data_IF_423572378542
#
_entry.id   IF_423572378542
#
_cell.length_a   1.000
_cell.length_b   1.000
_cell.length_c   1.000
_cell.angle_alpha   90.00
_cell.angle_beta   90.00
_cell.angle_gamma   90.00
#
_symmetry.space_group_name_H-M   'P 1'
#
loop_
_entity.id
_entity.type
_entity.pdbx_description
1 polymer ?
#
# COMPACT_ATOMS: atom_id res chain seq x y z
N UNK A 1 -30.55 -44.33 -19.39
CA UNK A 1 -31.56 -43.03 -18.95
C UNK A 1 -31.08 -41.67 -19.05
N UNK A 2 -30.83 -41.11 -20.12
CA UNK A 2 -30.68 -39.38 -19.93
C UNK A 2 -31.33 -38.29 -19.66
N UNK A 3 -31.61 -38.00 -18.48
CA UNK A 3 -32.38 -36.73 -18.13
C UNK A 3 -32.14 -35.47 -19.27
N UNK A 4 -32.07 -35.10 -20.30
CA UNK A 4 -32.27 -33.76 -20.89
C UNK A 4 -32.52 -32.81 -19.93
N UNK A 5 -31.63 -31.99 -19.33
CA UNK A 5 -32.03 -30.43 -18.87
C UNK A 5 -32.21 -29.63 -19.72
N UNK A 6 -33.14 -29.09 -20.01
CA UNK A 6 -33.69 -28.21 -20.96
C UNK A 6 -33.45 -26.48 -20.58
N UNK A 7 -31.77 -25.80 -20.80
CA UNK A 7 -32.15 -24.73 -20.36
C UNK A 7 -32.73 -23.98 -21.12
N UNK A 8 -33.74 -23.42 -20.31
CA UNK A 8 -34.46 -22.15 -20.50
C UNK A 8 -33.77 -20.85 -20.88
N UNK A 9 -33.76 -20.21 -22.29
CA UNK A 9 -32.55 -19.08 -22.71
C UNK A 9 -33.67 -17.79 -21.96
N UNK A 10 -33.09 -16.96 -21.46
CA UNK A 10 -34.17 -15.84 -21.08
C UNK A 10 -34.14 -14.63 -22.14
N UNK A 11 -35.79 -14.46 -22.09
CA UNK A 11 -36.23 -13.43 -23.39
C UNK A 11 -35.58 -12.25 -23.06
N UNK A 12 -34.81 -11.77 -24.85
CA UNK A 12 -34.32 -10.47 -24.76
C UNK A 12 -35.04 -9.51 -25.00
N UNK A 13 -36.32 -9.40 -24.72
CA UNK A 13 -37.53 -7.65 -24.78
C UNK A 13 -36.88 -6.94 -23.78
N UNK A 14 -36.55 -5.52 -24.46
CA UNK A 14 -35.78 -4.41 -23.96
C UNK A 14 -37.40 -3.58 -24.02
N UNK A 15 -38.11 -3.21 -23.49
CA UNK A 15 -39.01 -2.13 -23.09
C UNK A 15 -38.67 -0.70 -23.85
N UNK A 16 -37.13 -0.08 -23.51
CA UNK A 16 -36.93 0.99 -23.74
C UNK A 16 -35.69 0.84 -24.39
N UNK A 17 -35.60 1.37 -26.04
CA UNK A 17 -34.21 1.48 -26.60
C UNK A 17 -34.10 3.11 -26.76
N UNK A 18 -33.11 3.75 -25.75
CA UNK A 18 -32.71 4.80 -25.97
C UNK A 18 -31.88 4.48 -27.31
N UNK A 19 -32.30 6.02 -28.20
CA UNK A 19 -31.12 5.96 -29.45
C UNK A 19 -29.69 6.88 -29.02
N UNK A 20 -28.33 5.61 -29.71
CA UNK A 20 -27.27 6.12 -29.67
C UNK A 20 -27.20 7.53 -29.99
N UNK A 21 -27.21 8.72 -29.79
CA UNK A 21 -26.58 10.02 -30.19
C UNK A 21 -25.77 10.84 -29.41
N UNK A 22 -24.47 10.10 -29.99
CA UNK A 22 -23.69 11.02 -29.32
C UNK A 22 -23.19 11.98 -29.97
N UNK A 23 -23.20 13.14 -29.06
CA UNK A 23 -22.90 14.62 -29.35
C UNK A 23 -21.04 14.35 -29.87
N UNK A 24 -20.91 14.92 -30.84
CA UNK A 24 -19.27 14.89 -31.24
C UNK A 24 -18.71 16.60 -29.83
N UNK A 25 -18.23 16.27 -29.38
CA UNK A 25 -17.48 17.41 -28.45
C UNK A 25 -16.59 17.40 -28.65
N UNK A 26 -15.86 18.51 -29.53
CA UNK A 26 -14.77 19.07 -30.18
C UNK A 26 -13.54 19.00 -28.77
N UNK A 27 -12.43 18.55 -29.18
CA UNK A 27 -11.13 18.87 -28.06
C UNK A 27 -11.14 19.93 -27.63
N UNK A 28 -11.38 20.61 -28.01
CA UNK A 28 -11.17 22.56 -27.82
C UNK A 28 -12.18 22.58 -26.98
N UNK A 29 -13.47 22.40 -26.64
CA UNK A 29 -14.49 22.18 -25.79
C UNK A 29 -14.59 21.41 -24.62
N UNK A 30 -13.60 20.39 -24.92
CA UNK A 30 -13.41 19.75 -23.57
C UNK A 30 -12.20 20.15 -22.78
N UNK A 31 -12.90 21.63 -22.03
CA UNK A 31 -11.93 22.09 -20.76
C UNK A 31 -12.46 20.80 -20.07
N UNK A 32 -11.35 20.16 -19.62
CA UNK A 32 -11.21 19.31 -18.54
C UNK A 32 -11.16 20.19 -17.46
N UNK A 33 -12.51 20.29 -16.80
CA UNK A 33 -12.68 21.64 -15.34
C UNK A 33 -11.96 20.81 -14.88
N UNK A 34 -10.77 21.70 -14.50
CA UNK A 34 -9.60 21.26 -13.54
C UNK A 34 -10.78 22.07 -12.45
N UNK A 35 -10.52 21.04 -11.69
CA UNK A 35 -11.19 21.03 -10.38
C UNK A 35 -9.62 21.51 -9.61
N UNK A 36 -9.25 23.04 -9.67
CA UNK A 36 -8.37 23.57 -8.63
C UNK A 36 -9.57 23.83 -7.69
N UNK A 37 -9.12 22.74 -6.64
CA UNK A 37 -10.02 23.42 -5.48
C UNK A 37 -9.55 24.88 -5.00
N UNK A 38 -9.63 26.11 -5.40
CA UNK A 38 -8.93 27.70 -5.37
C UNK A 38 -9.61 28.04 -3.45
N UNK A 39 -9.03 27.08 -2.81
CA UNK A 39 -8.55 27.14 -1.33
C UNK A 39 -6.88 27.23 -1.06
N UNK A 40 -6.53 28.14 0.04
CA UNK A 40 -5.68 28.18 0.43
C UNK A 40 -4.71 26.75 0.69
N UNK A 41 -3.66 26.24 -0.19
CA UNK A 41 -3.11 25.28 0.16
C UNK A 41 -2.51 25.22 0.74
N UNK A 42 -2.88 24.66 1.94
CA UNK A 42 -2.27 24.14 3.16
C UNK A 42 -1.45 23.16 3.19
N UNK A 43 -0.17 23.61 3.20
CA UNK A 43 0.58 22.54 2.88
C UNK A 43 1.92 22.92 3.78
N UNK A 44 2.97 22.09 4.33
CA UNK A 44 3.72 22.48 5.02
C UNK A 44 5.15 23.21 4.68
N UNK A 45 5.84 24.07 4.87
CA UNK A 45 7.22 24.64 4.38
C UNK A 45 8.10 23.99 4.00
N UNK A 46 8.70 24.28 3.11
CA UNK A 46 10.06 23.69 2.68
C UNK A 46 11.07 23.47 3.50
N UNK A 47 11.04 24.17 4.53
CA UNK A 47 12.04 23.86 5.89
C UNK A 47 11.38 22.43 6.24
N UNK A 48 10.29 22.43 6.48
CA UNK A 48 9.66 21.19 7.38
C UNK A 48 9.44 20.01 6.92
N UNK A 49 9.32 19.98 5.02
CA UNK A 49 9.58 19.25 4.54
C UNK A 49 11.10 18.46 4.27
N UNK A 50 12.15 19.13 4.31
CA UNK A 50 13.22 18.66 4.47
C UNK A 50 13.72 17.83 5.90
N UNK A 51 13.59 18.24 7.30
CA UNK A 51 13.33 17.45 7.94
C UNK A 51 13.02 16.42 8.13
N UNK A 52 11.47 15.89 7.75
CA UNK A 52 10.93 14.75 7.48
C UNK A 52 11.77 14.06 6.43
N UNK A 53 12.15 14.58 4.81
CA UNK A 53 13.07 13.71 4.19
C UNK A 53 14.73 12.90 5.00
N UNK A 54 14.58 14.30 5.52
CA UNK A 54 16.36 13.21 6.23
C UNK A 54 15.46 12.40 7.39
N UNK A 55 14.89 12.49 8.11
CA UNK A 55 14.20 11.28 8.89
C UNK A 55 13.31 10.21 8.39
N UNK A 56 12.99 10.85 7.34
CA UNK A 56 12.20 9.22 6.45
C UNK A 56 13.92 8.13 5.94
N UNK A 57 14.38 9.34 5.46
CA UNK A 57 16.03 8.70 4.50
C UNK A 57 16.56 7.77 5.77
N UNK A 58 16.61 8.46 7.21
CA UNK A 58 17.45 7.82 8.04
C UNK A 58 16.59 6.41 8.66
N UNK A 59 15.49 6.11 8.32
CA UNK A 59 14.41 4.68 8.88
C UNK A 59 14.24 4.17 7.42
N UNK A 60 14.32 4.61 6.31
CA UNK A 60 14.52 3.95 5.06
C UNK A 60 15.98 2.96 4.96
N UNK A 61 16.80 3.73 5.56
CA UNK A 61 18.45 2.81 5.65
C UNK A 61 18.59 2.05 7.07
N UNK A 62 17.93 2.19 7.98
CA UNK A 62 17.72 1.33 9.00
C UNK A 62 16.46 -0.12 8.20
N UNK A 63 15.68 0.20 7.93
CA UNK A 63 14.92 -0.62 7.40
C UNK A 63 15.47 -1.49 6.69
N UNK A 64 16.06 -0.86 5.54
CA UNK A 64 16.84 -2.15 4.75
C UNK A 64 18.22 -2.64 5.18
N UNK A 65 18.99 -2.54 5.83
CA UNK A 65 19.73 -3.06 6.75
C UNK A 65 18.90 -4.38 7.25
N UNK A 66 17.76 -4.07 8.56
CA UNK A 66 17.06 -4.66 9.24
C UNK A 66 16.50 -6.19 7.95
N UNK A 67 16.06 -5.69 7.24
CA UNK A 67 15.52 -6.63 5.88
C UNK A 67 16.61 -7.33 5.70
N UNK A 68 17.73 -6.77 4.98
CA UNK A 68 19.12 -8.03 5.06
C UNK A 68 19.64 -8.77 6.20
N UNK A 69 19.25 -8.44 7.26
CA UNK A 69 19.44 -9.35 8.31
C UNK A 69 18.49 -10.38 8.05
N UNK A 70 17.11 -9.97 8.23
CA UNK A 70 16.38 -10.99 8.44
C UNK A 70 16.38 -12.09 7.54
N UNK A 71 16.78 -11.70 6.14
CA UNK A 71 16.72 -12.20 5.05
C UNK A 71 17.99 -13.11 4.78
N UNK A 72 19.24 -12.48 5.78
CA UNK A 72 20.10 -13.29 6.33
C UNK A 72 20.21 -14.68 7.35
N UNK A 73 19.21 -14.40 7.68
CA UNK A 73 18.58 -15.86 8.94
C UNK A 73 17.77 -16.19 8.53
N UNK A 74 17.12 -16.05 7.57
CA UNK A 74 16.09 -17.30 6.93
C UNK A 74 17.16 -18.11 5.95
N UNK A 75 17.70 -17.17 4.83
CA UNK A 75 18.78 -18.18 4.45
C UNK A 75 20.10 -18.57 5.07
N UNK A 76 20.88 -18.34 6.17
CA UNK A 76 21.81 -18.96 6.89
C UNK A 76 21.00 -20.70 7.12
N UNK A 77 20.16 -20.26 8.06
CA UNK A 77 18.74 -21.43 8.47
C UNK A 77 18.73 -22.70 7.08
N UNK A 78 18.48 -22.46 5.99
CA UNK A 78 18.75 -23.05 4.91
C UNK A 78 20.08 -23.74 4.54
N UNK A 79 21.09 -23.58 5.00
CA UNK A 79 22.18 -24.10 4.66
C UNK A 79 22.83 -24.78 5.33
N UNK A 80 22.08 -24.73 6.37
CA UNK A 80 22.86 -25.75 7.95
C UNK A 80 21.48 -27.18 7.79
N UNK A 81 20.38 -27.17 6.37
CA UNK A 81 19.65 -28.68 6.32
C UNK A 81 20.48 -29.00 5.22
N UNK A 82 21.58 -29.36 4.90
CA UNK A 82 22.06 -29.95 4.09
C UNK A 82 22.14 -31.70 3.90
N UNK A 83 21.04 -32.14 3.69
CA UNK A 83 20.86 -33.31 2.84
C UNK A 83 21.22 -34.94 3.41
N UNK A 84 22.28 -34.64 4.59
CA UNK A 84 22.52 -35.63 5.71
C UNK A 84 21.45 -35.89 7.12
N UNK A 85 20.41 -34.80 7.17
CA UNK A 85 19.77 -34.79 8.03
C UNK A 85 18.01 -35.22 8.07
N UNK A 86 18.19 -35.06 6.87
CA UNK A 86 16.65 -35.79 6.21
C UNK A 86 16.05 -36.79 6.43
N UNK A 87 16.60 -37.99 7.22
CA UNK A 87 16.57 -39.16 7.76
C UNK A 87 16.15 -39.12 9.18
N UNK A 88 16.08 -37.95 9.62
CA UNK A 88 15.33 -37.51 11.11
C UNK A 88 14.49 -36.92 11.64
N UNK A 89 14.09 -36.50 10.21
CA UNK A 89 13.08 -34.94 10.51
C UNK A 89 12.12 -34.93 10.72
N UNK A 90 11.15 -35.77 11.45
CA UNK A 90 10.00 -36.30 11.77
C UNK A 90 9.21 -35.65 13.15
N UNK A 91 10.10 -35.76 14.18
CA UNK A 91 9.63 -34.57 15.42
C UNK A 91 9.62 -33.69 15.84
N UNK A 92 10.82 -32.68 15.04
CA UNK A 92 11.43 -31.31 14.76
C UNK A 92 10.86 -30.19 14.81
N UNK A 93 10.79 -30.41 13.24
CA UNK A 93 10.57 -29.80 12.14
C UNK A 93 8.97 -28.68 12.44
N UNK A 94 8.24 -29.01 13.46
CA UNK A 94 7.17 -27.94 13.40
C UNK A 94 7.31 -26.89 13.73
N UNK A 95 8.75 -26.94 15.25
CA UNK A 95 9.34 -25.78 15.93
C UNK A 95 10.24 -24.88 14.53
N UNK A 96 10.96 -25.70 13.78
CA UNK A 96 11.73 -24.72 12.84
C UNK A 96 11.21 -24.26 11.59
N UNK A 97 9.54 -24.93 11.50
CA UNK A 97 9.24 -24.42 10.29
C UNK A 97 7.89 -23.19 10.86
N UNK A 98 7.35 -23.47 12.11
CA UNK A 98 6.70 -21.65 12.72
C UNK A 98 7.70 -20.40 13.13
N UNK A 99 9.39 -21.06 13.45
CA UNK A 99 9.99 -19.87 13.32
C UNK A 99 10.46 -18.97 12.32
N UNK A 100 11.00 -20.00 11.13
CA UNK A 100 10.87 -19.83 9.56
C UNK A 100 9.69 -18.79 9.08
N UNK A 101 8.76 -19.35 9.01
CA UNK A 101 7.25 -18.66 8.99
C UNK A 101 7.37 -17.24 9.50
N UNK A 102 7.44 -17.30 11.01
CA UNK A 102 7.84 -15.74 11.64
C UNK A 102 8.27 -14.57 10.94
N UNK A 103 9.63 -15.51 10.76
CA UNK A 103 10.81 -14.89 9.70
C UNK A 103 10.67 -14.12 8.51
N UNK A 104 9.64 -15.35 8.21
CA UNK A 104 9.15 -14.30 6.49
C UNK A 104 8.07 -13.72 7.19
N UNK A 105 7.31 -13.47 7.77
CA UNK A 105 6.34 -12.34 8.10
C UNK A 105 6.59 -11.36 8.41
N UNK A 106 7.55 -11.21 9.61
CA UNK A 106 8.84 -9.78 9.88
C UNK A 106 9.23 -9.68 8.58
N UNK A 107 10.16 -10.04 8.06
CA UNK A 107 10.54 -9.72 6.63
C UNK A 107 9.54 -9.29 5.65
N UNK A 108 8.57 -10.10 5.40
CA UNK A 108 7.14 -9.51 4.94
C UNK A 108 7.03 -7.89 5.14
N UNK A 109 6.62 -7.87 6.44
CA UNK A 109 6.18 -6.34 7.11
C UNK A 109 7.41 -5.28 6.92
N UNK A 110 8.78 -5.54 6.96
CA UNK A 110 9.60 -4.72 6.74
C UNK A 110 9.43 -4.42 5.20
N UNK A 111 9.71 -5.38 3.86
CA UNK A 111 9.11 -4.57 2.51
C UNK A 111 7.81 -3.79 2.49
N UNK A 112 6.97 -3.99 2.75
CA UNK A 112 5.62 -3.16 2.74
C UNK A 112 6.30 -2.04 3.44
N UNK A 113 6.61 -1.52 4.63
CA UNK A 113 7.43 -0.50 5.47
C UNK A 113 8.08 0.13 4.82
N UNK A 114 9.43 -0.22 4.02
CA UNK A 114 10.28 0.36 2.83
C UNK A 114 9.27 0.93 1.50
N UNK A 115 8.41 0.30 1.13
CA UNK A 115 7.37 1.01 0.16
C UNK A 115 6.95 1.83 0.63
N UNK A 116 6.05 1.63 1.70
CA UNK A 116 5.78 2.92 2.34
C UNK A 116 6.59 4.34 2.50
N UNK A 117 7.95 4.06 3.00
CA UNK A 117 8.64 5.03 3.18
C UNK A 117 9.48 5.76 1.86
N UNK A 118 9.40 4.96 1.00
CA UNK A 118 9.77 5.29 -0.50
C UNK A 118 8.35 6.27 -0.93
N UNK A 119 7.28 5.51 -1.28
CA UNK A 119 6.44 6.38 -1.68
C UNK A 119 6.04 7.81 -0.96
N UNK A 120 6.28 8.28 0.47
CA UNK A 120 6.59 9.20 1.67
C UNK A 120 7.66 9.96 0.80
N UNK A 121 8.69 9.52 0.05
CA UNK A 121 9.58 10.94 -0.72
C UNK A 121 9.31 11.37 -1.62
N UNK A 122 8.24 10.65 -2.31
CA UNK A 122 7.71 10.80 -3.61
C UNK A 122 6.71 12.03 -3.24
N UNK A 123 6.02 12.04 -2.33
CA UNK A 123 5.47 12.94 -2.03
C UNK A 123 5.88 13.88 -1.46
N UNK A 124 6.68 14.10 -0.90
CA UNK A 124 7.64 15.33 -0.51
C UNK A 124 8.60 16.11 -1.41
N UNK A 125 8.61 15.51 -2.48
CA UNK A 125 9.20 15.99 -3.70
C UNK A 125 8.10 16.42 -4.54
N UNK A 126 6.86 15.90 -4.65
CA UNK A 126 5.84 16.60 -4.99
C UNK A 126 4.85 17.99 -4.31
N UNK A 127 5.21 17.87 -3.20
CA UNK A 127 4.94 18.94 -2.32
C UNK A 127 3.63 18.06 -1.49
N UNK A 128 3.10 17.47 -1.56
CA UNK A 128 1.46 16.51 -1.06
C UNK A 128 1.62 16.06 0.16
N UNK A 129 3.05 15.96 0.88
CA UNK A 129 3.29 15.18 1.88
C UNK A 129 2.74 16.38 3.50
N UNK A 130 2.10 15.41 3.90
CA UNK A 130 1.11 15.44 5.34
C UNK A 130 -0.35 15.91 4.84
N UNK A 131 -0.63 16.24 3.71
CA UNK A 131 -2.28 16.23 3.22
C UNK A 131 -2.69 14.87 4.00
N UNK A 132 -3.79 14.86 4.45
CA UNK A 132 -5.03 13.87 4.71
C UNK A 132 -5.68 13.34 3.67
N UNK A 133 -5.47 11.92 3.14
CA UNK A 133 -6.21 11.14 2.28
C UNK A 133 -7.69 11.56 2.12
N UNK A 134 -8.37 11.43 3.02
CA UNK A 134 -9.82 11.63 3.10
C UNK A 134 -10.22 13.00 3.30
N UNK A 135 -9.81 13.71 4.38
CA UNK A 135 -10.21 14.84 5.02
C UNK A 135 -9.43 16.45 3.31
N UNK A 136 -8.19 16.20 3.35
CA UNK A 136 -7.77 16.98 2.58
C UNK A 136 -6.97 17.99 4.03
N UNK A 137 -7.38 17.21 4.79
CA UNK A 137 -6.66 18.83 6.31
C UNK A 137 -5.05 18.48 6.25
N UNK A 138 -4.40 19.15 6.58
CA UNK A 138 -3.17 19.40 6.89
C UNK A 138 -3.10 17.99 8.64
N UNK A 139 -2.40 16.53 8.44
CA UNK A 139 -1.82 16.37 9.69
C UNK A 139 -0.62 16.31 10.28
N UNK A 140 -1.00 16.17 12.06
CA UNK A 140 -0.12 17.24 13.11
C UNK A 140 1.05 16.70 12.77
N UNK A 141 2.00 17.49 12.71
CA UNK A 141 3.53 17.45 12.75
C UNK A 141 3.67 16.15 13.83
N UNK A 142 3.56 16.52 15.14
CA UNK A 142 3.91 15.90 16.00
C UNK A 142 3.42 13.92 15.43
N UNK A 143 2.27 13.84 14.77
CA UNK A 143 1.90 12.47 14.43
C UNK A 143 3.46 12.16 13.42
N UNK A 144 3.43 12.95 12.09
CA UNK A 144 4.42 12.70 11.34
C UNK A 144 6.21 12.51 11.73
N UNK A 145 6.56 13.12 12.55
CA UNK A 145 7.98 12.35 13.14
C UNK A 145 7.58 10.94 14.01
N UNK A 146 6.80 11.15 14.71
CA UNK A 146 6.46 10.03 15.33
C UNK A 146 5.84 8.34 14.18
N UNK A 147 5.32 8.68 13.46
CA UNK A 147 4.96 7.69 12.30
C UNK A 147 4.91 8.62 10.65
N UNK A 148 6.42 8.81 10.06
CA UNK A 148 6.26 9.37 8.93
C UNK A 148 5.39 8.65 7.79
N UNK A 149 5.40 7.76 7.69
CA UNK A 149 4.49 7.31 6.65
C UNK A 149 2.81 7.15 6.88
N UNK A 150 2.58 7.88 7.71
CA UNK A 150 0.78 7.89 8.03
C UNK A 150 0.37 8.96 7.15
N UNK A 151 -0.80 8.51 6.50
CA UNK A 151 -1.81 9.11 5.12
C UNK A 151 -3.30 9.83 5.28
N UNK A 152 -3.16 9.49 6.63
CA UNK A 152 -4.28 9.64 7.59
C UNK A 152 -4.34 10.90 8.24
N UNK A 153 -5.14 11.33 8.75
CA UNK A 153 -5.61 12.49 10.28
C UNK A 153 -6.15 11.59 11.19
N UNK A 154 -6.08 12.13 12.45
CA UNK A 154 -6.13 11.00 13.78
C UNK A 154 -7.67 10.85 13.41
N UNK A 155 -8.53 11.80 13.45
CA UNK A 155 -9.91 11.85 12.70
C UNK A 155 -10.28 10.78 11.96
N UNK A 156 -10.19 10.83 10.65
CA UNK A 156 -9.70 10.03 9.89
C UNK A 156 -9.57 8.47 10.33
N UNK A 157 -8.13 8.17 10.83
CA UNK A 157 -8.01 6.91 11.27
C UNK A 157 -9.60 6.26 12.18
N UNK A 158 -9.60 7.16 13.09
CA UNK A 158 -10.84 6.87 13.63
C UNK A 158 -12.23 6.64 13.96
N UNK A 159 -12.51 6.86 12.42
CA UNK A 159 -14.10 6.84 11.74
C UNK A 159 -14.04 6.08 11.17
N UNK A 160 -12.38 5.09 10.64
CA UNK A 160 -12.56 4.11 9.53
C UNK A 160 -12.19 3.01 10.38
N UNK A 161 -11.92 2.64 11.83
CA UNK A 161 -12.43 1.95 12.85
C UNK A 161 -13.46 1.76 13.40
N UNK A 162 -14.48 2.39 13.02
CA UNK A 162 -15.68 2.40 14.16
C UNK A 162 -16.39 1.16 12.65
#
# INVERSE_FOLDING_TARGET
MAKEVKVKVPKTTVKTSVPYQPDYQPLEERIEEVIVSDGPLVRYSDTELNEFKELIKKKLNNAKSELTYLQGLITRKDHLGGEAESRYMTMEDGTVSMEREQLGQMAGRQITYIDHLEKALIRIENKTYGICRVTGKLIEKARLMAVPHATLSLEAKMSMKK
#
